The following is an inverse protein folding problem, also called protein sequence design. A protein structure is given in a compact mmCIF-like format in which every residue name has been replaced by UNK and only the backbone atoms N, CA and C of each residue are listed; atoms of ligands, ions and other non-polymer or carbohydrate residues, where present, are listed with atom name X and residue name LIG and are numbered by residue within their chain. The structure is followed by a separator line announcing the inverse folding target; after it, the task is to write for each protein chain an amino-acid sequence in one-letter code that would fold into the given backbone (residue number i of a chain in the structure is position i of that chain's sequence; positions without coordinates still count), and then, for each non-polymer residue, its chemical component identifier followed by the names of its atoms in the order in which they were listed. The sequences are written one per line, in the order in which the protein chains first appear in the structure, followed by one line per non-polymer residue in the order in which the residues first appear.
data_IF_373938310448
#
_entry.id   IF_373938310448
#
_cell.length_a   1.000
_cell.length_b   1.000
_cell.length_c   1.000
_cell.angle_alpha   90.00
_cell.angle_beta   90.00
_cell.angle_gamma   90.00
#
_symmetry.space_group_name_H-M   'P 1'
#
loop_
_entity.id
_entity.type
_entity.pdbx_description
1 polymer ?
#
# COMPACT_ATOMS: atom_id res chain seq x y z
N UNK A 1 19.00 7.67 13.18
CA UNK A 1 18.51 7.98 11.58
C UNK A 1 18.11 9.27 11.51
N UNK A 2 17.97 10.42 10.68
CA UNK A 2 17.61 11.39 10.71
C UNK A 2 16.04 11.07 9.94
N UNK A 3 15.31 12.21 9.98
CA UNK A 3 14.24 12.19 9.57
C UNK A 3 14.58 11.59 8.29
N UNK A 4 15.00 12.50 7.47
CA UNK A 4 15.08 12.17 5.30
C UNK A 4 16.20 11.01 5.48
N UNK A 5 16.58 10.53 6.09
CA UNK A 5 17.28 9.09 6.32
C UNK A 5 16.28 7.83 6.01
N UNK A 6 15.09 8.19 7.07
CA UNK A 6 13.78 7.68 7.34
C UNK A 6 12.98 7.49 5.78
N UNK A 7 12.76 8.37 5.56
CA UNK A 7 12.30 8.46 4.72
C UNK A 7 12.34 8.46 2.81
N UNK A 8 13.78 8.16 3.00
CA UNK A 8 14.62 7.55 1.99
C UNK A 8 14.33 6.16 2.01
N UNK A 9 14.57 5.48 2.77
CA UNK A 9 14.55 4.27 3.24
C UNK A 9 12.72 3.47 2.95
N UNK A 10 11.93 4.05 3.45
CA UNK A 10 10.83 3.94 3.36
C UNK A 10 10.31 4.06 2.17
N UNK A 11 10.69 5.48 1.21
CA UNK A 11 10.39 5.34 -0.07
C UNK A 11 10.95 4.00 -0.88
N UNK A 12 12.33 3.30 -0.50
CA UNK A 12 12.15 2.37 -1.58
C UNK A 12 11.42 1.01 -1.15
N UNK A 13 10.73 1.35 -0.03
CA UNK A 13 10.63 -0.11 0.61
C UNK A 13 9.22 0.11 -0.24
N UNK A 14 8.09 1.42 0.18
CA UNK A 14 7.16 1.81 -0.90
C UNK A 14 7.32 1.33 -2.30
N UNK A 15 7.85 2.00 -3.02
CA UNK A 15 8.65 1.50 -4.39
C UNK A 15 8.60 -0.03 -4.47
N UNK A 16 9.51 -0.99 -4.17
CA UNK A 16 9.45 -2.22 -3.88
C UNK A 16 7.63 -3.04 -3.49
N UNK A 17 7.05 -2.44 -3.09
CA UNK A 17 5.99 -2.60 -2.36
C UNK A 17 4.79 -2.97 -3.88
N UNK A 18 4.98 -1.35 -4.10
CA UNK A 18 3.97 -0.49 -5.75
C UNK A 18 4.39 -1.76 -6.82
N UNK A 19 5.38 -2.23 -6.92
CA UNK A 19 5.80 -2.99 -8.22
C UNK A 19 5.42 -4.05 -7.78
N UNK A 20 5.42 -4.48 -6.66
CA UNK A 20 4.85 -6.14 -6.49
C UNK A 20 3.58 -6.15 -6.55
N UNK A 21 2.61 -5.07 -6.48
CA UNK A 21 1.17 -4.54 -5.97
C UNK A 21 0.51 -4.81 -7.67
N UNK A 22 1.71 -4.04 -8.59
CA UNK A 22 1.57 -4.13 -10.15
C UNK A 22 1.64 -5.13 -10.72
N UNK A 23 2.87 -5.60 -10.38
CA UNK A 23 2.66 -7.51 -10.86
C UNK A 23 1.40 -8.21 -11.20
N UNK A 24 0.61 -7.88 -10.19
CA UNK A 24 -1.28 -8.60 -10.09
C UNK A 24 -0.49 -10.21 -9.47
N UNK A 25 0.75 -10.16 -9.05
CA UNK A 25 1.22 -11.79 -8.47
C UNK A 25 1.19 -12.04 -7.18
N UNK A 26 0.13 -12.72 -6.50
CA UNK A 26 0.35 -12.78 -4.94
C UNK A 26 1.51 -13.39 -4.11
N UNK A 27 1.97 -14.16 -5.12
CA UNK A 27 3.71 -14.77 -4.73
C UNK A 27 4.65 -13.61 -4.36
N UNK A 28 4.44 -12.76 -5.16
CA UNK A 28 5.32 -10.73 -4.88
C UNK A 28 4.70 -10.46 -3.81
N UNK A 29 3.17 -9.96 -4.01
CA UNK A 29 2.57 -9.35 -2.99
C UNK A 29 2.85 -9.79 -1.75
N UNK A 30 2.75 -11.22 -1.69
CA UNK A 30 2.77 -11.63 -0.30
C UNK A 30 4.23 -11.45 0.66
N UNK A 31 5.26 -10.96 -0.30
CA UNK A 31 6.66 -10.54 0.68
C UNK A 31 6.64 -9.47 1.68
N UNK A 32 5.44 -9.02 0.97
CA UNK A 32 4.94 -6.97 1.28
C UNK A 32 4.12 -7.11 2.50
N UNK A 33 3.49 -8.43 2.71
CA UNK A 33 2.06 -7.42 3.78
C UNK A 33 2.15 -9.76 4.64
N UNK A 34 1.74 -8.86 6.01
CA UNK A 34 1.48 -10.24 7.10
C UNK A 34 0.37 -10.82 6.99
N UNK A 35 0.11 -12.12 7.12
CA UNK A 35 -0.74 -12.74 6.78
C UNK A 35 -2.48 -12.52 7.42
N UNK A 36 -1.95 -10.90 8.36
CA UNK A 36 -3.32 -10.46 9.25
C UNK A 36 -3.42 -9.12 8.42
N UNK A 37 -2.62 -9.12 7.75
CA UNK A 37 -2.78 -7.60 6.87
C UNK A 37 -4.52 -7.11 6.50
N UNK A 38 -4.82 -5.97 6.39
CA UNK A 38 -5.81 -5.80 6.23
C UNK A 38 -6.08 -4.44 5.45
N UNK A 39 -6.48 -3.91 4.40
CA UNK A 39 -6.80 -2.11 3.89
C UNK A 39 -8.05 -1.97 4.53
N UNK A 40 -8.02 -0.69 4.24
CA UNK A 40 -9.03 0.17 5.19
C UNK A 40 -9.48 1.08 4.17
N UNK A 41 -10.75 1.19 3.73
CA UNK A 41 -10.81 2.14 2.62
C UNK A 41 -11.72 2.86 2.59
N UNK A 42 -12.41 3.79 1.76
CA UNK A 42 -13.60 4.64 2.35
C UNK A 42 -14.74 4.24 1.81
N UNK A 43 -14.69 3.05 0.69
CA UNK A 43 -15.96 2.34 0.04
C UNK A 43 -16.03 1.53 0.78
N UNK A 44 -15.04 0.51 0.90
CA UNK A 44 -14.97 -0.87 1.05
C UNK A 44 -15.25 -1.20 2.42
N UNK A 45 -14.84 -0.15 3.03
CA UNK A 45 -14.55 -0.36 5.25
C UNK A 45 -12.94 -1.49 4.72
N UNK A 46 -13.58 -2.42 5.75
CA UNK A 46 -12.33 -3.21 6.11
C UNK A 46 -12.11 -4.65 5.44
N UNK A 47 -11.14 -4.16 4.54
CA UNK A 47 -11.01 -5.38 3.24
C UNK A 47 -9.70 -6.42 3.97
N UNK A 48 -10.08 -7.73 4.37
CA UNK A 48 -9.31 -8.26 4.66
C UNK A 48 -8.31 -8.97 3.21
N UNK A 49 -7.13 -9.54 3.92
CA UNK A 49 -5.87 -9.94 2.82
C UNK A 49 -6.81 -11.07 1.99
N UNK A 50 -7.77 -11.73 2.14
CA UNK A 50 -8.45 -12.88 1.64
C UNK A 50 -8.99 -12.79 0.56
N UNK A 51 -9.84 -11.00 0.78
CA UNK A 51 -10.96 -10.20 -0.13
C UNK A 51 -10.03 -10.22 -1.32
N UNK A 52 -8.40 -9.49 -0.58
CA UNK A 52 -7.81 -8.70 -1.69
C UNK A 52 -7.31 -9.40 -3.10
N UNK A 53 -6.51 -10.48 -2.18
CA UNK A 53 -6.35 -11.68 -2.86
C UNK A 53 -7.57 -12.31 -3.99
N UNK A 54 -8.43 -12.14 -3.80
CA UNK A 54 -9.56 -13.05 -4.43
C UNK A 54 -10.22 -11.90 -5.84
N UNK A 55 -10.01 -10.67 -5.62
CA UNK A 55 -9.93 -9.71 -6.35
C UNK A 55 -8.99 -9.77 -7.32
N UNK A 56 -7.77 -9.69 -7.11
CA UNK A 56 -6.79 -9.61 -8.21
C UNK A 56 -6.85 -11.17 -8.61
N UNK A 57 -6.75 -12.30 -8.17
CA UNK A 57 -6.07 -13.67 -8.58
C UNK A 57 -7.22 -13.61 -9.73
N UNK A 58 -8.71 -13.68 -9.39
CA UNK A 58 -10.13 -13.50 -10.43
C UNK A 58 -9.88 -12.27 -11.45
N UNK A 59 -8.67 -11.29 -11.62
CA UNK A 59 -8.42 -10.45 -12.62
C UNK A 59 -9.78 -9.62 -12.48
N UNK A 60 -10.64 -9.26 -11.07
CA UNK A 60 -11.07 -8.50 -10.64
C UNK A 60 -10.97 -7.21 -10.76
N UNK A 61 -9.76 -7.10 -10.07
CA UNK A 61 -8.92 -6.40 -9.54
C UNK A 61 -7.42 -5.74 -10.22
N UNK A 62 -7.32 -4.88 -11.23
CA UNK A 62 -5.87 -5.48 -11.65
C UNK A 62 -5.18 -3.56 -11.60
N UNK A 63 -4.09 -3.69 -11.52
CA UNK A 63 -3.30 -2.23 -11.26
C UNK A 63 -2.18 -2.34 -12.58
N UNK A 64 -2.24 -1.17 -12.94
CA UNK A 64 -1.28 -0.91 -14.39
C UNK A 64 -0.24 -0.31 -13.70
N UNK A 65 -0.50 1.22 -13.06
CA UNK A 65 0.64 1.78 -12.77
C UNK A 65 0.22 2.29 -11.37
N UNK A 66 1.12 3.14 -10.36
CA UNK A 66 1.29 2.98 -8.92
C UNK A 66 2.21 3.68 -8.65
N UNK A 67 2.19 5.06 -8.24
CA UNK A 67 3.03 6.10 -7.50
C UNK A 67 2.93 6.32 -5.75
N UNK A 68 3.70 6.83 -4.94
CA UNK A 68 3.53 6.86 -3.39
C UNK A 68 4.81 8.00 -3.53
N UNK A 69 4.75 9.09 -2.93
CA UNK A 69 5.42 10.05 -2.56
C UNK A 69 5.38 9.88 -0.51
N UNK A 70 6.51 9.75 -0.08
CA UNK A 70 6.51 9.42 1.33
C UNK A 70 7.00 10.75 1.54
N UNK A 71 5.73 10.76 2.58
CA UNK A 71 6.10 12.14 3.22
C UNK A 71 6.42 12.73 4.70
N UNK A 72 6.02 11.62 5.12
CA UNK A 72 6.21 11.57 6.61
C UNK A 72 6.31 10.02 7.39
N UNK A 73 7.60 9.74 8.09
CA UNK A 73 7.72 8.29 8.41
C UNK A 73 8.18 8.72 9.93
N UNK A 74 7.24 7.83 10.91
CA UNK A 74 7.88 7.89 12.11
C UNK A 74 7.89 5.71 12.96
N UNK A 75 8.86 6.03 13.31
CA UNK A 75 9.62 4.94 14.06
C UNK A 75 9.38 4.38 15.39
N UNK A 76 8.76 3.27 16.08
CA UNK A 76 8.84 3.19 17.17
C UNK A 76 8.51 1.91 17.56
N UNK A 77 9.94 1.58 17.94
CA UNK A 77 10.88 0.30 17.99
C UNK A 77 10.84 -0.51 16.94
N UNK A 78 9.89 -1.69 16.84
CA UNK A 78 9.84 -2.08 15.72
C UNK A 78 8.38 -2.10 14.73
N UNK A 79 7.60 -1.40 15.07
CA UNK A 79 7.02 -0.52 14.25
C UNK A 79 7.23 0.98 13.64
N UNK A 80 7.13 0.84 11.97
CA UNK A 80 6.78 2.29 11.53
C UNK A 80 5.53 2.55 11.18
N UNK A 81 5.43 4.10 10.99
CA UNK A 81 3.86 4.50 10.37
C UNK A 81 4.59 5.31 9.63
N UNK A 82 3.79 5.00 8.41
CA UNK A 82 4.41 6.07 6.93
C UNK A 82 3.25 6.39 6.24
N UNK A 83 3.33 7.80 5.93
CA UNK A 83 2.56 8.36 5.90
C UNK A 83 3.05 9.10 4.24
N UNK A 84 1.84 9.28 2.95
CA UNK A 84 2.28 9.85 1.65
C UNK A 84 1.15 9.97 1.02
N UNK A 85 1.40 10.09 -0.23
CA UNK A 85 0.03 10.26 -1.29
C UNK A 85 0.54 9.11 -2.51
N UNK A 86 -0.81 8.59 -2.61
CA UNK A 86 -0.36 7.75 -3.86
C UNK A 86 -1.44 7.79 -4.71
N UNK A 87 -1.11 7.54 -6.11
CA UNK A 87 -1.96 7.45 -7.29
C UNK A 87 -1.74 6.26 -7.82
N UNK A 88 -2.90 5.72 -8.13
CA UNK A 88 -2.60 4.63 -8.88
C UNK A 88 -3.74 4.44 -10.64
N UNK A 89 -3.15 3.81 -11.25
CA UNK A 89 -4.38 3.53 -12.47
C UNK A 89 -4.47 2.03 -12.62
N UNK A 90 -5.84 1.10 -13.06
CA UNK A 90 -6.07 0.47 -13.00
C UNK A 90 -7.40 -0.15 -13.85
N UNK A 91 -7.99 -1.67 -13.52
CA UNK A 91 -9.20 -1.84 -13.76
C UNK A 91 -10.05 -2.06 -12.67
N UNK A 92 -11.56 -1.92 -12.66
CA UNK A 92 -12.09 -2.79 -11.63
C UNK A 92 -13.33 -3.63 -12.58
N UNK A 93 -12.95 -4.92 -12.37
CA UNK A 93 -13.91 -5.12 -13.45
C UNK A 93 -14.34 -5.06 -15.09
N UNK A 94 -13.22 -4.69 -15.57
CA UNK A 94 -12.59 -4.30 -17.00
C UNK A 94 -12.97 -2.83 -17.11
N UNK A 95 -13.03 -2.07 -16.27
CA UNK A 95 -13.89 -0.64 -15.96
C UNK A 95 -12.44 -0.26 -15.59
N UNK A 96 -11.97 1.10 -16.37
CA UNK A 96 -10.68 1.91 -16.32
C UNK A 96 -11.19 2.71 -14.93
N UNK A 97 -9.74 2.75 -13.97
CA UNK A 97 -9.94 3.43 -12.58
C UNK A 97 -9.05 4.03 -12.22
N UNK A 98 -8.93 5.07 -11.65
CA UNK A 98 -7.71 5.89 -10.90
C UNK A 98 -8.10 6.25 -9.63
N UNK A 99 -6.75 6.71 -9.09
CA UNK A 99 -7.07 6.93 -7.46
C UNK A 99 -6.35 7.96 -7.02
N UNK A 100 -6.27 9.21 -6.25
CA UNK A 100 -5.71 10.17 -5.90
C UNK A 100 -6.08 10.39 -4.32
N UNK A 101 -4.93 9.15 -3.09
CA UNK A 101 -4.99 8.74 -2.17
C UNK A 101 -3.91 9.82 -1.15
N UNK A 102 -4.44 9.99 -0.13
CA UNK A 102 -3.70 10.01 1.22
C UNK A 102 -3.82 8.42 1.74
N UNK A 103 -2.68 7.76 2.28
CA UNK A 103 -1.98 6.22 2.15
C UNK A 103 -1.10 6.58 3.71
N UNK A 104 -1.87 5.63 4.29
CA UNK A 104 -0.64 5.45 5.48
C UNK A 104 -0.84 3.73 5.49
N UNK A 105 0.55 3.30 5.75
CA UNK A 105 1.27 2.01 6.15
C UNK A 105 1.40 1.86 7.18
N UNK A 106 0.94 0.37 7.83
CA UNK A 106 1.43 0.13 9.22
C UNK A 106 2.77 -1.13 9.04
N UNK A 107 3.78 -0.74 9.25
CA UNK A 107 5.05 -1.70 9.50
C UNK A 107 5.32 -2.48 10.84
N UNK A 108 5.71 -3.40 10.47
CA UNK A 108 6.34 -4.43 11.41
C UNK A 108 7.63 -4.98 11.52
N UNK A 109 8.29 -4.83 12.01
CA UNK A 109 10.05 -5.59 11.88
C UNK A 109 9.52 -6.97 11.88
N UNK A 110 10.33 -7.51 10.90
CA UNK A 110 10.52 -8.92 11.12
C UNK A 110 11.75 -9.70 10.80
N UNK A 111 12.70 -10.20 11.72
CA UNK A 111 14.05 -10.55 10.85
C UNK A 111 14.54 -9.59 9.84
N UNK A 112 14.69 -8.33 10.06
CA UNK A 112 15.31 -7.63 9.64
C UNK A 112 14.41 -6.71 8.53
N UNK A 113 13.15 -7.29 8.45
CA UNK A 113 12.37 -6.69 7.19
C UNK A 113 11.21 -5.85 7.86
N UNK A 114 11.00 -5.16 7.41
CA UNK A 114 9.56 -4.32 7.48
C UNK A 114 8.61 -4.87 6.45
N UNK A 115 7.59 -4.99 7.25
CA UNK A 115 6.38 -5.73 6.72
C UNK A 115 5.58 -5.51 7.06
N UNK A 116 4.31 -5.29 6.44
CA UNK A 116 2.66 -4.22 6.43
C UNK A 116 2.16 -5.09 6.81
N UNK A 117 1.49 -4.58 7.61
CA UNK A 117 0.20 -5.12 8.34
C UNK A 117 -0.96 -4.45 7.99
N UNK A 118 -0.91 -3.49 8.10
CA UNK A 118 -2.21 -2.74 7.70
C UNK A 118 -1.84 -1.83 7.23
N UNK A 119 -2.65 -0.76 5.81
CA UNK A 119 -2.88 -0.27 4.66
C UNK A 119 -4.70 0.87 5.19
N UNK A 120 -4.21 2.40 4.93
CA UNK A 120 -5.23 2.92 5.04
C UNK A 120 -5.29 4.11 3.96
N UNK A 121 -6.36 4.01 3.44
CA UNK A 121 -7.11 4.83 1.92
C UNK A 121 -7.50 5.76 2.40
N UNK A 122 -7.24 7.25 2.29
CA UNK A 122 -8.49 8.34 2.05
C UNK A 122 -8.25 8.97 0.83
N UNK A 123 -8.81 9.70 0.21
CA UNK A 123 -9.65 9.84 -0.98
C UNK A 123 -9.00 11.35 -0.71
N UNK A 124 -8.38 11.87 -1.72
CA UNK A 124 -7.57 13.54 -1.82
C UNK A 124 -8.77 14.16 -2.23
N UNK A 125 -9.17 14.78 -1.12
CA UNK A 125 -10.48 16.17 -1.94
C UNK A 125 -9.98 17.42 -2.50
N UNK A 126 -10.56 17.73 -3.98
CA UNK A 126 -10.03 18.65 -4.40
C UNK A 126 -10.58 19.80 -4.17
N UNK A 127 -9.72 21.05 -3.90
CA UNK A 127 -10.77 22.34 -3.75
C UNK A 127 -11.11 22.76 -5.01
N UNK A 128 -12.56 23.13 -4.72
CA UNK A 128 -13.04 23.77 -5.58
C UNK A 128 -12.78 25.14 -5.53
#
# INVERSE_FOLDING_TARGET
MTNEQLITEFQIVEDNFNKAVISNNLTEISKFISTDWVLVDAQGGIIPKERFYYVVEQGLLKHTTMTKEILRVKVYDNIALVTGRGKNTGTWQGEPMQADEWITDVYRKENDKWICVLTHLTPVLQKQ
#
